data_IF_054888343688
#
_entry.id   IF_054888343688
#
_cell.length_a   1.000
_cell.length_b   1.000
_cell.length_c   1.000
_cell.angle_alpha   90.00
_cell.angle_beta   90.00
_cell.angle_gamma   90.00
#
_symmetry.space_group_name_H-M   'P 1'
#
loop_
_entity.id
_entity.type
_entity.pdbx_description
1 polymer ?
#
# COMPACT_ATOMS: atom_id res chain seq x y z
N UNK A 1 14.10 -12.25 -4.83
CA UNK A 1 13.63 -13.39 -5.89
C UNK A 1 12.49 -13.17 -7.05
N UNK A 2 11.46 -12.61 -6.18
CA UNK A 2 10.03 -12.35 -7.24
C UNK A 2 10.08 -11.26 -7.94
N UNK A 3 10.18 -9.79 -7.15
CA UNK A 3 10.49 -8.53 -8.25
C UNK A 3 11.24 -8.46 -8.93
N UNK A 4 12.09 -9.43 -9.24
CA UNK A 4 13.58 -9.20 -10.52
C UNK A 4 12.89 -10.38 -11.19
N UNK A 5 11.69 -10.57 -11.68
CA UNK A 5 11.41 -11.33 -12.48
C UNK A 5 10.53 -10.85 -13.10
N UNK A 6 9.68 -10.02 -12.67
CA UNK A 6 8.42 -8.91 -13.15
C UNK A 6 8.30 -7.70 -13.74
N UNK A 7 9.58 -6.81 -13.00
CA UNK A 7 9.76 -5.78 -13.76
C UNK A 7 11.16 -5.48 -14.45
N UNK A 8 12.26 -6.87 -14.74
CA UNK A 8 13.45 -6.07 -15.18
C UNK A 8 14.62 -6.07 -14.12
N UNK A 9 15.30 -5.85 -14.28
CA UNK A 9 16.30 -6.05 -13.99
C UNK A 9 16.42 -4.72 -13.12
N UNK A 10 16.84 -3.45 -14.67
CA UNK A 10 17.10 -2.29 -14.53
C UNK A 10 15.86 -1.50 -13.04
N UNK A 11 14.90 -1.84 -14.15
CA UNK A 11 13.61 -1.08 -12.98
C UNK A 11 13.74 -1.04 -11.93
N UNK A 12 13.29 -2.64 -11.54
CA UNK A 12 14.06 -3.33 -9.95
C UNK A 12 14.85 -2.27 -9.49
N UNK A 13 16.69 -2.48 -9.68
CA UNK A 13 17.47 -1.90 -8.99
C UNK A 13 17.58 -0.44 -8.94
N UNK A 14 16.18 0.42 -10.02
CA UNK A 14 15.95 1.58 -9.61
C UNK A 14 14.83 1.85 -8.66
N UNK A 15 13.70 1.04 -8.45
CA UNK A 15 12.81 1.25 -7.46
C UNK A 15 13.75 0.72 -6.11
N UNK A 16 14.35 0.20 -5.91
CA UNK A 16 15.36 -0.27 -4.31
C UNK A 16 16.25 0.64 -3.96
N UNK A 17 16.71 1.80 -5.61
CA UNK A 17 17.53 2.60 -5.48
C UNK A 17 16.44 3.86 -4.66
N UNK A 18 15.66 4.14 -5.06
CA UNK A 18 14.46 5.27 -4.79
C UNK A 18 13.57 4.60 -3.44
N UNK A 19 13.69 3.50 -3.15
CA UNK A 19 12.84 3.41 -2.06
C UNK A 19 14.14 3.40 -0.97
N UNK A 20 15.55 2.80 -0.85
CA UNK A 20 16.25 3.46 -0.20
C UNK A 20 16.51 4.93 -0.14
N UNK A 21 16.82 6.00 -0.77
CA UNK A 21 17.02 6.72 -0.76
C UNK A 21 15.82 7.88 0.15
N UNK A 22 13.92 7.05 -0.37
CA UNK A 22 12.83 7.94 0.22
C UNK A 22 12.78 7.55 2.02
N UNK A 23 13.23 6.17 1.95
CA UNK A 23 14.05 5.86 3.31
C UNK A 23 14.82 6.40 4.28
N UNK A 24 16.04 6.74 3.57
CA UNK A 24 16.65 7.50 4.04
C UNK A 24 16.50 9.35 4.44
N UNK A 25 15.65 9.76 3.07
CA UNK A 25 14.94 10.72 3.53
C UNK A 25 13.45 10.98 4.60
N UNK A 26 13.07 9.86 4.68
CA UNK A 26 12.03 10.05 5.74
C UNK A 26 12.17 9.66 7.20
N UNK A 27 13.34 8.58 7.21
CA UNK A 27 13.95 8.14 8.78
C UNK A 27 14.89 8.38 9.13
N UNK A 28 16.10 8.67 8.41
CA UNK A 28 17.48 8.87 8.95
C UNK A 28 17.64 10.51 8.81
N UNK A 29 17.18 10.84 7.62
CA UNK A 29 17.27 12.53 7.99
C UNK A 29 16.44 13.27 8.65
N UNK A 30 15.09 12.99 9.21
CA UNK A 30 14.62 13.22 10.73
C UNK A 30 15.17 12.90 11.64
N UNK A 31 16.19 12.01 11.81
CA UNK A 31 16.57 11.39 13.16
C UNK A 31 15.68 10.67 13.44
N UNK A 32 14.48 9.81 13.41
CA UNK A 32 13.75 9.08 13.63
C UNK A 32 14.43 7.55 13.77
N UNK A 33 15.21 7.17 12.90
CA UNK A 33 15.82 6.03 13.04
C UNK A 33 17.10 5.98 13.78
N UNK A 34 17.70 7.14 14.75
CA UNK A 34 18.58 7.66 15.44
C UNK A 34 17.98 7.48 16.66
N UNK A 35 16.69 8.38 16.72
CA UNK A 35 15.77 8.21 17.76
C UNK A 35 15.45 6.76 18.56
N UNK A 36 15.22 5.94 17.25
CA UNK A 36 14.29 4.03 17.56
C UNK A 36 15.88 3.71 17.74
N UNK A 37 16.85 4.08 17.33
CA UNK A 37 17.79 3.09 17.96
C UNK A 37 18.76 3.50 19.17
N UNK A 38 18.29 5.09 19.91
CA UNK A 38 19.04 5.46 21.37
C UNK A 38 18.21 4.58 22.21
N UNK A 39 16.60 4.95 21.75
CA UNK A 39 15.78 4.00 22.89
C UNK A 39 16.01 2.69 22.77
N UNK A 40 16.14 1.90 21.70
CA UNK A 40 16.33 0.60 22.08
C UNK A 40 18.16 0.35 22.67
N UNK A 41 19.06 1.31 22.48
CA UNK A 41 20.29 0.98 23.15
C UNK A 41 19.97 1.45 24.56
N UNK A 42 19.63 1.34 25.35
CA UNK A 42 19.27 1.41 27.03
C UNK A 42 20.57 0.79 26.95
N UNK A 43 21.49 0.96 28.13
CA UNK A 43 23.22 0.44 28.29
C UNK A 43 23.49 -0.94 28.62
N UNK A 44 23.76 -1.88 27.82
CA UNK A 44 23.80 -2.92 28.44
C UNK A 44 24.29 -3.48 29.55
N UNK A 45 25.21 -2.60 29.77
CA UNK A 45 26.30 -2.54 31.08
C UNK A 45 25.64 -2.82 32.13
N UNK A 46 24.55 -2.11 32.43
CA UNK A 46 23.96 -2.55 34.00
C UNK A 46 22.40 -2.92 34.64
N UNK A 47 22.48 -3.79 33.10
CA UNK A 47 21.23 -4.77 33.32
C UNK A 47 21.82 -6.22 32.39
N UNK A 48 22.86 -5.96 32.37
CA UNK A 48 23.41 -7.79 32.19
C UNK A 48 23.76 -8.27 33.50
N UNK A 49 23.93 -7.32 34.23
CA UNK A 49 24.55 -8.12 36.07
C UNK A 49 23.10 -8.35 36.79
N UNK A 50 22.09 -8.11 36.68
CA UNK A 50 21.13 -8.52 37.00
C UNK A 50 20.58 -9.64 36.18
N UNK A 51 20.62 -11.35 36.65
CA UNK A 51 20.14 -12.23 36.48
C UNK A 51 18.82 -11.96 36.40
N UNK A 52 17.77 -12.97 35.74
CA UNK A 52 16.34 -12.88 36.02
C UNK A 52 15.67 -12.62 34.82
N UNK A 53 14.28 -12.42 35.11
CA UNK A 53 13.21 -12.31 33.91
C UNK A 53 13.68 -10.80 33.09
N UNK A 54 14.10 -9.75 33.64
CA UNK A 54 14.48 -8.55 32.84
C UNK A 54 15.56 -8.76 31.59
N UNK A 55 16.64 -9.82 31.79
CA UNK A 55 17.02 -10.23 30.66
C UNK A 55 16.51 -10.78 29.87
N UNK A 56 15.45 -11.19 30.12
CA UNK A 56 14.45 -11.82 28.62
C UNK A 56 14.12 -10.27 27.70
N UNK A 57 13.59 -9.62 29.06
CA UNK A 57 12.39 -8.60 28.08
C UNK A 57 13.46 -7.40 27.33
N UNK A 58 14.68 -6.94 27.83
CA UNK A 58 15.93 -6.54 27.22
C UNK A 58 16.08 -7.60 26.10
N UNK A 59 15.78 -8.44 25.89
CA UNK A 59 16.48 -9.15 24.27
C UNK A 59 14.99 -9.11 23.73
N UNK A 60 13.80 -9.41 24.39
CA UNK A 60 12.84 -9.06 23.72
C UNK A 60 12.71 -7.68 23.03
N UNK A 61 12.69 -6.35 23.71
CA UNK A 61 12.51 -5.11 22.90
C UNK A 61 13.91 -5.30 21.95
N UNK A 62 15.09 -5.54 22.00
CA UNK A 62 16.26 -5.43 20.78
C UNK A 62 15.48 -6.41 19.67
N UNK A 63 15.24 -7.63 19.53
CA UNK A 63 14.25 -8.30 18.79
C UNK A 63 13.24 -7.31 18.14
N UNK A 64 12.71 -6.47 18.51
CA UNK A 64 11.30 -6.04 18.30
C UNK A 64 11.57 -4.53 17.83
N UNK A 65 13.20 -3.99 18.53
CA UNK A 65 13.36 -2.48 17.39
C UNK A 65 14.78 -3.20 16.20
N UNK A 66 15.16 -4.31 15.87
CA UNK A 66 15.59 -4.76 14.97
C UNK A 66 14.76 -4.50 13.31
N UNK A 67 13.28 -5.67 14.37
CA UNK A 67 12.49 -6.10 13.31
C UNK A 67 11.70 -4.68 12.92
N UNK A 68 11.11 -3.85 13.91
CA UNK A 68 10.51 -2.72 13.32
C UNK A 68 11.52 -1.73 12.31
N UNK A 69 12.63 -1.44 12.33
CA UNK A 69 13.45 -1.45 11.31
C UNK A 69 13.38 -1.71 10.15
N UNK A 70 13.39 -2.96 9.80
CA UNK A 70 12.88 -4.16 8.84
C UNK A 70 11.52 -3.76 8.28
N UNK A 71 10.68 -3.68 9.21
CA UNK A 71 9.21 -3.43 8.75
C UNK A 71 8.34 -2.28 7.89
N UNK A 72 9.86 -1.10 8.61
CA UNK A 72 9.54 0.50 8.23
C UNK A 72 10.33 0.21 6.46
N UNK A 73 11.12 -0.16 6.93
CA UNK A 73 12.08 -0.42 5.11
C UNK A 73 11.12 -0.84 4.18
N UNK A 74 10.50 -2.51 4.72
CA UNK A 74 9.34 -2.59 3.89
C UNK A 74 8.45 -2.17 3.49
N UNK A 75 7.73 -1.63 4.17
CA UNK A 75 6.80 -0.92 3.98
C UNK A 75 7.14 0.26 2.95
N UNK A 76 8.25 1.24 2.87
CA UNK A 76 8.99 2.22 2.44
C UNK A 76 9.18 1.70 0.77
N UNK A 77 9.69 0.59 0.90
CA UNK A 77 9.69 -0.62 -0.45
C UNK A 77 8.68 -1.09 -1.45
N UNK A 78 7.32 -1.33 -0.53
CA UNK A 78 6.23 -1.63 -1.31
C UNK A 78 5.54 -0.13 -1.31
N UNK A 79 5.33 0.98 -0.82
CA UNK A 79 4.76 2.04 -1.37
C UNK A 79 5.49 2.83 -2.09
N UNK A 80 6.65 2.56 -2.45
CA UNK A 80 7.49 2.83 -3.96
C UNK A 80 7.06 1.92 -5.13
N UNK A 81 7.48 0.85 -4.78
CA UNK A 81 6.94 0.18 -5.72
C UNK A 81 5.77 0.16 -6.49
N UNK A 82 3.92 0.30 -4.98
CA UNK A 82 2.57 1.24 -5.46
C UNK A 82 2.58 2.05 -6.34
N UNK A 83 3.57 3.19 -5.86
CA UNK A 83 3.71 4.23 -6.95
C UNK A 83 4.83 4.10 -8.20
N UNK A 84 5.45 3.05 -8.19
CA UNK A 84 6.11 2.91 -9.79
C UNK A 84 4.67 2.39 -10.48
N UNK A 85 3.66 1.53 -10.02
CA UNK A 85 2.75 0.78 -10.89
C UNK A 85 1.63 2.19 -10.82
N UNK A 86 1.42 3.28 -10.12
CA UNK A 86 0.38 4.45 -10.21
C UNK A 86 0.16 4.63 -12.31
N UNK A 87 1.29 4.94 -12.46
CA UNK A 87 0.83 5.50 -14.20
C UNK A 87 0.00 4.09 -15.09
N UNK A 88 0.85 2.56 -14.86
CA UNK A 88 0.03 1.69 -15.04
C UNK A 88 -1.29 1.90 -15.20
N UNK A 89 -1.92 1.92 -13.41
CA UNK A 89 -3.33 1.64 -13.19
C UNK A 89 -4.31 3.22 -14.11
N UNK A 90 -3.35 3.92 -14.41
CA UNK A 90 -4.12 5.58 -14.91
C UNK A 90 -4.71 5.01 -16.28
N UNK A 91 -3.55 4.09 -16.97
CA UNK A 91 -3.95 3.63 -18.56
C UNK A 91 -5.20 2.82 -18.21
N UNK A 92 -5.21 2.45 -17.13
CA UNK A 92 -6.93 1.37 -16.91
C UNK A 92 -7.94 1.73 -16.43
N UNK A 93 -7.82 2.89 -15.44
CA UNK A 93 -8.38 3.70 -14.63
C UNK A 93 -9.22 5.03 -15.60
N UNK A 94 -8.28 5.53 -16.79
CA UNK A 94 -9.23 6.76 -17.33
C UNK A 94 -10.25 5.90 -18.23
N UNK A 95 -9.50 5.08 -19.01
CA UNK A 95 -10.82 4.54 -20.06
C UNK A 95 -11.91 3.86 -19.29
N UNK A 96 -11.81 3.43 -17.94
CA UNK A 96 -13.02 2.98 -17.76
C UNK A 96 -13.80 3.70 -16.66
N UNK A 97 -13.04 5.26 -16.24
CA UNK A 97 -13.89 6.20 -15.77
C UNK A 97 -14.71 6.36 -16.97
N UNK A 98 -14.45 6.93 -18.40
CA UNK A 98 -14.54 7.46 -19.22
C UNK A 98 -16.03 6.48 -19.54
N UNK A 99 -15.55 5.30 -19.99
CA UNK A 99 -16.98 4.68 -20.21
C UNK A 99 -18.20 4.70 -18.90
N UNK A 100 -17.63 4.42 -17.85
CA UNK A 100 -18.66 4.42 -16.48
C UNK A 100 -19.92 6.18 -17.05
N UNK A 101 -19.26 7.20 -18.00
CA UNK A 101 -19.46 8.39 -18.12
C UNK A 101 -20.39 7.85 -19.22
N UNK A 102 -20.08 8.05 -20.61
CA UNK A 102 -20.92 7.00 -21.14
C UNK A 102 -22.19 6.36 -20.96
N UNK A 103 -22.21 5.47 -20.30
CA UNK A 103 -23.34 4.38 -19.58
C UNK A 103 -24.45 5.44 -18.61
N UNK A 104 -23.53 6.34 -17.95
CA UNK A 104 -24.36 7.23 -17.35
C UNK A 104 -24.98 8.02 -18.04
N UNK A 105 -24.30 8.46 -19.53
CA UNK A 105 -25.10 9.66 -20.20
C UNK A 105 -26.22 8.49 -21.24
N UNK A 106 -25.94 7.51 -21.31
CA UNK A 106 -26.94 6.57 -21.98
C UNK A 106 -28.01 6.30 -20.92
N UNK A 107 -28.09 6.23 -20.22
CA UNK A 107 -29.09 5.78 -19.05
C UNK A 107 -29.69 7.09 -19.28
N UNK A 108 -29.23 8.13 -18.66
CA UNK A 108 -29.73 9.96 -18.68
C UNK A 108 -30.81 9.83 -20.24
N UNK A 109 -30.25 9.77 -21.01
CA UNK A 109 -31.42 10.01 -22.49
C UNK A 109 -32.11 8.74 -22.52
N UNK A 110 -32.15 7.11 -22.58
CA UNK A 110 -33.01 6.64 -22.50
C UNK A 110 -33.82 6.15 -21.23
N UNK A 111 -33.71 7.10 -20.50
CA UNK A 111 -34.87 6.85 -19.40
C UNK A 111 -34.12 5.69 -18.83
N UNK A 112 -33.25 5.23 -18.77
CA UNK A 112 -32.78 4.00 -18.03
C UNK A 112 -32.57 3.80 -16.21
N UNK A 113 -33.39 2.94 -15.43
CA UNK A 113 -32.65 2.40 -14.58
C UNK A 113 -31.48 2.81 -14.17
N UNK A 114 -31.32 3.75 -12.80
CA UNK A 114 -29.83 3.61 -12.16
C UNK A 114 -30.26 2.78 -10.82
N UNK A 115 -29.60 1.86 -10.87
CA UNK A 115 -29.72 1.19 -9.18
C UNK A 115 -28.79 1.52 -8.49
N UNK A 116 -30.09 1.26 -6.88
CA UNK A 116 -28.94 1.97 -5.86
C UNK A 116 -27.94 0.86 -5.47
N UNK A 117 -28.69 0.12 -5.63
CA UNK A 117 -27.90 -1.13 -5.30
C UNK A 117 -26.36 -1.23 -6.27
N UNK A 118 -26.51 -1.34 -6.97
CA UNK A 118 -24.98 -1.59 -7.82
C UNK A 118 -24.28 -0.36 -7.60
N UNK A 119 -24.97 1.06 -6.99
CA UNK A 119 -24.31 1.89 -6.48
C UNK A 119 -23.73 1.71 -5.72
N UNK A 120 -23.99 1.27 -4.85
CA UNK A 120 -23.79 1.30 -2.77
C UNK A 120 -22.81 -0.42 -2.84
N UNK A 121 -23.05 -0.98 -4.20
CA UNK A 121 -21.93 -2.41 -3.93
C UNK A 121 -20.21 -2.01 -4.65
N UNK A 122 -20.71 -0.93 -5.72
CA UNK A 122 -19.12 0.07 -6.33
C UNK A 122 -18.34 0.30 -5.47
N UNK A 123 -19.40 1.35 -4.07
CA UNK A 123 -18.26 1.93 -3.47
C UNK A 123 -17.49 0.67 -2.63
N UNK A 124 -18.57 -0.37 -2.14
CA UNK A 124 -17.70 -1.23 -1.30
C UNK A 124 -16.48 -1.95 -2.27
N UNK A 125 -16.44 -1.75 -3.41
CA UNK A 125 -15.47 -2.38 -4.29
C UNK A 125 -14.63 -1.43 -4.26
N UNK A 126 -14.93 -0.30 -3.93
CA UNK A 126 -13.56 0.53 -4.51
C UNK A 126 -13.02 0.42 -3.09
N UNK A 127 -14.05 0.02 -1.70
CA UNK A 127 -13.11 0.58 -0.27
C UNK A 127 -12.19 -0.57 -0.58
N UNK A 128 -12.67 -1.92 -1.03
CA UNK A 128 -12.04 -2.99 -0.77
C UNK A 128 -10.74 -2.96 -1.03
N UNK A 129 -10.79 -2.56 -2.72
CA UNK A 129 -9.84 -2.25 -3.57
C UNK A 129 -8.50 -1.41 -2.37
N UNK A 130 -8.90 -0.02 -2.22
CA UNK A 130 -8.55 1.28 -1.38
C UNK A 130 -7.66 0.09 -0.34
N UNK A 131 -8.76 -0.48 0.62
CA UNK A 131 -8.35 -1.29 1.96
C UNK A 131 -7.50 -2.71 1.90
N UNK A 132 -7.41 -3.14 0.56
CA UNK A 132 -6.44 -4.27 0.21
C UNK A 132 -4.92 -3.05 -0.02
N UNK A 133 -4.88 -2.47 -0.35
CA UNK A 133 -3.27 -1.93 -0.91
C UNK A 133 -2.63 -1.86 0.73
N UNK A 134 -3.76 -0.91 1.49
CA UNK A 134 -3.51 -0.35 2.89
C UNK A 134 -2.62 -1.67 3.57
N UNK A 135 -3.59 -2.61 3.58
CA UNK A 135 -3.42 -3.72 4.07
C UNK A 135 -2.42 -4.60 3.64
N UNK A 136 -2.04 -4.29 2.55
CA UNK A 136 -1.06 -4.95 2.12
C UNK A 136 0.64 -4.51 2.48
N UNK A 137 0.31 -3.17 2.62
CA UNK A 137 1.57 -2.22 3.00
C UNK A 137 2.11 -2.64 4.40
N UNK A 138 0.96 -2.62 5.54
CA UNK A 138 0.93 -3.13 6.57
C UNK A 138 1.66 -4.51 7.42
N UNK A 139 1.04 -5.56 6.69
CA UNK A 139 0.92 -6.53 6.83
C UNK A 139 2.36 -7.39 6.42
N UNK A 140 3.64 -7.93 7.56
CA UNK A 140 4.80 -8.33 7.22
C UNK A 140 4.77 -9.95 6.42
N UNK A 141 3.63 -9.99 5.53
CA UNK A 141 3.64 -11.53 4.99
C UNK A 141 4.26 -11.68 3.66
N UNK A 142 5.17 -12.57 3.74
CA UNK A 142 5.92 -13.22 2.65
C UNK A 142 5.19 -12.75 0.71
N UNK A 143 4.12 -12.36 0.46
CA UNK A 143 3.23 -12.15 0.01
C UNK A 143 4.21 -11.32 -1.50
N UNK A 144 4.25 -11.34 -2.60
CA UNK A 144 4.37 -10.75 -3.49
C UNK A 144 3.29 -9.83 -3.58
N UNK A 145 4.39 -8.26 -3.21
CA UNK A 145 3.74 -6.97 -3.17
C UNK A 145 3.24 -6.37 -4.34
N UNK A 146 3.10 -7.33 -5.65
CA UNK A 146 2.39 -7.16 -7.06
C UNK A 146 1.00 -7.41 -6.52
N UNK A 147 0.70 -8.53 -5.77
CA UNK A 147 -0.74 -9.08 -5.96
C UNK A 147 -1.88 -7.41 -5.26
N UNK A 148 -1.28 -6.62 -4.46
CA UNK A 148 -1.84 -5.53 -4.16
C UNK A 148 -2.33 -4.51 -5.04
N UNK A 149 -1.36 -4.23 -6.13
CA UNK A 149 -1.26 -3.59 -7.03
C UNK A 149 -2.60 -4.26 -8.28
N UNK A 150 -2.09 -5.44 -8.46
CA UNK A 150 -3.23 -6.26 -9.12
C UNK A 150 -4.73 -6.03 -8.78
N UNK A 151 -4.81 -6.17 -7.38
CA UNK A 151 -6.35 -6.20 -7.02
C UNK A 151 -6.41 -4.60 -7.31
N UNK A 152 -5.83 -3.70 -7.25
CA UNK A 152 -6.39 -1.91 -7.40
C UNK A 152 -6.60 -2.14 -8.96
N UNK A 153 -5.71 -2.62 -9.80
CA UNK A 153 -6.07 -2.06 -11.24
C UNK A 153 -7.55 -2.97 -11.69
N UNK A 154 -7.62 -4.21 -10.98
CA UNK A 154 -9.35 -4.67 -11.10
C UNK A 154 -10.11 -3.99 -10.63
N UNK A 155 -10.03 -3.54 -9.37
CA UNK A 155 -11.47 -3.52 -8.43
C UNK A 155 -11.67 -2.14 -8.63
N UNK A 156 -10.63 -0.96 -8.47
CA UNK A 156 -10.44 0.65 -8.58
C UNK A 156 -11.43 1.10 -10.04
N UNK A 157 -11.01 0.02 -11.27
CA UNK A 157 -11.67 0.21 -12.73
C UNK A 157 -13.42 0.27 -12.65
N UNK A 158 -13.26 -1.44 -12.69
CA UNK A 158 -14.53 -1.82 -11.98
C UNK A 158 -15.52 -1.10 -11.28
N UNK A 159 -14.99 -1.05 -9.99
CA UNK A 159 -16.04 -0.12 -8.98
C UNK A 159 -16.21 1.55 -9.41
N UNK A 160 -15.56 1.84 -10.14
CA UNK A 160 -15.44 3.51 -10.84
C UNK A 160 -16.38 3.73 -11.97
N UNK A 161 -16.40 2.74 -13.19
CA UNK A 161 -17.15 2.47 -13.69
C UNK A 161 -18.85 2.10 -13.13
N UNK A 162 -18.87 1.11 -12.30
CA UNK A 162 -20.47 1.05 -12.22
C UNK A 162 -20.79 2.58 -11.12
N UNK A 163 -20.36 2.59 -10.42
CA UNK A 163 -20.87 3.78 -9.34
C UNK A 163 -20.94 4.91 -10.36
N UNK A 164 -20.32 5.41 -11.50
CA UNK A 164 -20.41 6.29 -11.95
C UNK A 164 -21.70 6.30 -13.44
N UNK A 165 -21.93 4.59 -13.46
CA UNK A 165 -22.64 4.53 -14.71
C UNK A 165 -24.07 4.99 -13.68
N UNK A 166 -24.03 4.21 -12.26
CA UNK A 166 -25.55 4.55 -11.72
C UNK A 166 -26.23 5.50 -10.07
N UNK A 167 -24.81 6.58 -10.73
CA UNK A 167 -25.32 7.88 -9.80
C UNK A 167 -26.84 8.67 -10.26
N UNK A 168 -27.18 8.80 -8.80
CA UNK A 168 -28.42 8.82 -9.19
C UNK A 168 -28.89 10.30 -9.94
N UNK A 169 -30.10 10.16 -10.94
CA UNK A 169 -30.24 11.40 -11.79
C UNK A 169 -30.57 12.50 -10.97
N UNK A 170 -30.16 13.60 -10.21
CA UNK A 170 -30.75 14.71 -10.54
C UNK A 170 -31.61 15.24 -11.51
N UNK A 171 -32.89 15.65 -11.24
CA UNK A 171 -34.14 16.05 -12.03
C UNK A 171 -33.99 17.73 -11.41
#
# INVERSE_FOLDING_TARGET
AWGHKMIGEKDFVMVLQKARDNYTEAFVNTGIDKALKDFYQLPPSDMANHGGPLKYFVGLFQNIAENLNYWLYMIMYRLTLDMYWLPYMAVVIIPSLFAGVMRWMAKRYNFGYASPFLNRRSMVLIGWGVYSVLLSLFIPLPVPPMIGALIMIVMIPIGSSLLISNLPKRI
#
